data_IF_576330151011
#
_entry.id   IF_576330151011
#
_cell.length_a   1.000
_cell.length_b   1.000
_cell.length_c   1.000
_cell.angle_alpha   90.00
_cell.angle_beta   90.00
_cell.angle_gamma   90.00
#
_symmetry.space_group_name_H-M   'P 1'
#
loop_
_entity.id
_entity.type
_entity.pdbx_description
1 polymer ?
#
# COMPACT_ATOMS: atom_id res chain seq x y z
N UNK A 1 0.02 0.16 18.13
CA UNK A 1 1.34 -0.55 17.41
C UNK A 1 0.69 -0.92 15.98
N UNK A 2 2.01 -0.14 14.82
CA UNK A 2 1.57 -0.40 13.18
C UNK A 2 2.38 -2.08 13.27
N UNK A 3 1.36 -2.89 12.59
CA UNK A 3 1.72 -4.11 12.57
C UNK A 3 2.66 -4.64 11.26
N UNK A 4 1.55 -3.80 10.19
CA UNK A 4 2.40 -4.00 8.57
C UNK A 4 3.29 -3.39 8.27
N UNK A 5 3.67 -2.15 8.49
CA UNK A 5 4.44 -1.45 7.99
C UNK A 5 4.75 -1.01 6.86
N UNK A 6 3.32 -0.59 6.23
CA UNK A 6 2.84 -0.44 5.19
C UNK A 6 3.52 1.30 4.41
N UNK A 7 3.49 1.31 2.98
CA UNK A 7 4.54 2.23 2.56
C UNK A 7 3.33 3.34 2.46
N UNK A 8 2.34 3.00 2.41
CA UNK A 8 0.66 3.88 1.76
C UNK A 8 -0.20 4.04 2.86
N UNK A 9 -0.93 2.51 2.68
CA UNK A 9 -2.14 2.16 3.35
C UNK A 9 -1.70 2.19 5.29
N UNK A 10 -2.54 2.53 5.62
CA UNK A 10 -2.56 2.60 7.01
C UNK A 10 -3.17 0.94 7.53
N UNK A 11 -2.74 0.34 8.68
CA UNK A 11 -3.40 -0.54 9.61
C UNK A 11 -4.07 -0.80 9.63
N UNK A 12 -5.23 0.07 10.02
CA UNK A 12 -6.65 0.12 9.80
C UNK A 12 -7.07 -0.35 8.56
N UNK A 13 -6.79 0.47 7.42
CA UNK A 13 -7.04 -0.11 5.98
C UNK A 13 -7.10 -1.38 5.64
N UNK A 14 -5.53 -2.05 5.80
CA UNK A 14 -5.21 -3.37 5.78
C UNK A 14 -6.25 -4.18 7.23
N UNK A 15 -6.89 -4.06 8.11
CA UNK A 15 -7.40 -5.09 8.70
C UNK A 15 -8.96 -4.81 7.85
N UNK A 16 -9.54 -3.99 7.43
CA UNK A 16 -10.29 -3.93 6.89
C UNK A 16 -10.80 -4.70 5.75
N UNK A 17 -9.78 -4.38 4.79
CA UNK A 17 -8.92 -5.54 3.53
C UNK A 17 -9.72 -7.09 4.52
N UNK A 18 -8.65 -7.53 5.25
CA UNK A 18 -8.23 -8.65 5.89
C UNK A 18 -9.91 -9.18 6.50
N UNK A 19 -10.52 -8.18 6.94
CA UNK A 19 -11.93 -8.47 7.35
C UNK A 19 -13.20 -8.86 6.22
N UNK A 20 -13.16 -8.08 5.32
CA UNK A 20 -13.34 -8.57 3.84
C UNK A 20 -13.28 -9.72 3.55
N UNK A 21 -11.94 -10.42 3.28
CA UNK A 21 -11.66 -11.75 3.05
C UNK A 21 -12.20 -12.79 3.74
N UNK A 22 -12.31 -12.36 5.34
CA UNK A 22 -13.24 -13.51 6.33
C UNK A 22 -14.57 -13.78 5.95
N UNK A 23 -14.98 -12.29 5.74
CA UNK A 23 -16.53 -12.66 5.42
C UNK A 23 -16.87 -13.21 4.14
N UNK A 24 -16.08 -12.94 3.17
CA UNK A 24 -16.45 -13.48 1.81
C UNK A 24 -16.22 -15.40 1.97
N UNK A 25 -15.17 -15.37 2.76
CA UNK A 25 -14.89 -17.01 3.49
C UNK A 25 -15.96 -17.66 3.59
N UNK A 26 -16.78 -16.73 4.83
CA UNK A 26 -18.29 -17.18 5.52
C UNK A 26 -19.44 -17.14 4.73
N UNK A 27 -19.43 -16.21 3.89
CA UNK A 27 -20.37 -16.09 2.56
C UNK A 27 -20.21 -17.52 1.97
N UNK A 28 -18.82 -18.13 1.59
CA UNK A 28 -18.69 -19.32 0.62
C UNK A 28 -19.17 -20.32 1.63
N UNK A 29 -18.90 -20.24 2.49
CA UNK A 29 -19.44 -21.71 3.37
C UNK A 29 -21.10 -21.83 3.72
N UNK A 30 -21.76 -20.79 3.00
CA UNK A 30 -23.04 -20.74 3.11
C UNK A 30 -24.31 -20.76 2.30
N UNK A 31 -22.94 -20.57 1.06
CA UNK A 31 -23.45 -20.74 -0.43
C UNK A 31 -23.13 -22.52 -0.71
N UNK A 32 -22.17 -22.85 -0.16
CA UNK A 32 -21.72 -24.37 -0.55
C UNK A 32 -22.98 -25.21 0.41
N UNK A 33 -23.92 -24.75 1.81
CA UNK A 33 -24.80 -25.15 2.06
C UNK A 33 -26.16 -25.40 2.05
N UNK A 34 -26.15 -24.32 0.51
CA UNK A 34 -27.36 -24.26 -0.22
C UNK A 34 -28.05 -25.31 -1.17
N UNK A 35 -28.67 -25.84 -1.40
CA UNK A 35 -29.23 -26.96 -1.89
C UNK A 35 -29.58 -26.85 -3.48
N UNK A 36 -29.58 -25.20 -3.86
CA UNK A 36 -29.37 -25.42 -5.41
C UNK A 36 -27.92 -24.86 -5.62
N UNK A 37 -26.73 -24.76 -5.00
CA UNK A 37 -25.47 -24.41 -5.79
C UNK A 37 -24.92 -26.06 -5.47
N UNK A 38 -25.02 -26.92 -4.80
CA UNK A 38 -24.79 -28.56 -4.94
C UNK A 38 -25.06 -29.42 -6.16
N UNK A 39 -26.21 -28.76 -6.32
CA UNK A 39 -26.73 -29.57 -7.83
C UNK A 39 -26.27 -29.01 -9.54
N UNK A 40 -25.17 -28.05 -9.12
CA UNK A 40 -24.15 -27.56 -10.23
C UNK A 40 -22.73 -27.93 -9.86
N UNK A 41 -22.39 -29.24 -10.47
CA UNK A 41 -20.97 -29.30 -10.08
C UNK A 41 -19.80 -28.69 -10.69
N UNK A 42 -19.91 -27.71 -11.69
CA UNK A 42 -19.24 -26.42 -11.82
C UNK A 42 -19.14 -25.53 -10.86
N UNK A 43 -20.26 -25.17 -10.22
CA UNK A 43 -20.03 -23.70 -9.41
C UNK A 43 -19.65 -24.33 -7.82
N UNK A 44 -19.55 -25.82 -8.05
CA UNK A 44 -19.73 -26.42 -6.54
C UNK A 44 -17.91 -26.43 -6.31
N UNK A 45 -17.02 -27.06 -7.51
CA UNK A 45 -15.88 -26.69 -7.77
C UNK A 45 -15.19 -25.30 -7.81
N UNK A 46 -15.82 -24.14 -8.23
CA UNK A 46 -15.30 -23.21 -8.32
C UNK A 46 -15.07 -22.59 -6.50
N UNK A 47 -16.67 -22.93 -5.95
CA UNK A 47 -16.92 -22.07 -4.72
C UNK A 47 -15.50 -23.19 -3.50
N UNK A 48 -15.43 -24.59 -4.20
CA UNK A 48 -14.76 -25.31 -3.24
C UNK A 48 -13.36 -24.84 -3.95
N UNK A 49 -12.86 -24.42 -4.56
CA UNK A 49 -11.48 -23.80 -5.07
C UNK A 49 -10.97 -22.67 -4.22
N UNK A 50 -11.50 -21.71 -4.67
CA UNK A 50 -11.85 -20.67 -3.70
C UNK A 50 -11.80 -20.77 -2.26
N UNK A 51 -12.78 -21.63 -1.34
CA UNK A 51 -12.94 -21.79 0.17
C UNK A 51 -11.56 -21.88 0.47
N UNK A 52 -11.22 -23.05 -0.06
CA UNK A 52 -9.44 -23.34 -0.03
C UNK A 52 -8.65 -22.57 -0.27
N UNK A 53 -8.46 -21.98 -0.98
CA UNK A 53 -7.96 -20.40 -0.84
C UNK A 53 -7.92 -19.74 0.08
N UNK A 54 -8.76 -19.24 0.73
CA UNK A 54 -9.45 -18.37 1.41
C UNK A 54 -9.14 -19.19 3.26
N UNK A 55 -9.14 -20.20 3.21
CA UNK A 55 -9.16 -20.88 4.37
C UNK A 55 -7.77 -20.96 4.73
N UNK A 56 -6.72 -21.13 4.11
CA UNK A 56 -5.43 -20.80 3.94
C UNK A 56 -5.09 -19.53 4.31
N UNK A 57 -5.69 -18.39 4.06
CA UNK A 57 -5.07 -17.11 4.47
C UNK A 57 -6.05 -16.58 5.96
N UNK A 58 -7.35 -17.62 5.62
CA UNK A 58 -8.11 -16.89 7.48
C UNK A 58 -6.89 -17.50 8.56
N UNK A 59 -6.54 -18.72 8.18
CA UNK A 59 -5.44 -19.32 9.26
C UNK A 59 -4.26 -18.28 10.07
N UNK A 60 -3.53 -17.61 8.42
CA UNK A 60 -2.48 -16.64 8.89
C UNK A 60 -3.06 -15.17 9.39
N UNK A 61 -4.18 -15.29 9.29
CA UNK A 61 -5.40 -13.75 9.65
C UNK A 61 -5.71 -14.11 11.12
N UNK A 62 -5.90 -15.14 11.34
CA UNK A 62 -6.21 -15.36 12.83
C UNK A 62 -5.14 -15.69 13.61
N UNK A 63 -4.34 -16.22 13.24
CA UNK A 63 -2.69 -16.19 14.12
C UNK A 63 -2.07 -14.98 14.40
N UNK A 64 -2.40 -13.87 13.28
CA UNK A 64 -1.87 -12.78 13.23
C UNK A 64 -2.44 -11.65 14.52
N UNK A 65 -4.09 -12.21 14.68
CA UNK A 65 -5.01 -11.25 15.59
C UNK A 65 -4.60 -11.91 16.72
N UNK A 66 -3.86 -12.87 17.13
CA UNK A 66 -3.99 -13.94 18.24
C UNK A 66 -2.28 -12.88 18.90
N UNK A 67 -1.59 -13.27 18.03
CA UNK A 67 -0.45 -12.62 18.43
C UNK A 67 0.04 -10.55 18.39
N UNK A 68 -1.12 -10.37 17.80
CA UNK A 68 -1.21 -8.72 18.26
C UNK A 68 -1.92 -8.71 19.06
N UNK A 69 -3.02 -9.65 19.71
CA UNK A 69 -3.60 -9.17 20.63
C UNK A 69 -2.80 -9.52 22.30
N UNK A 70 -1.88 -10.48 22.13
CA UNK A 70 -0.90 -11.09 23.39
C UNK A 70 -0.25 -10.36 23.14
N UNK A 71 0.77 -9.51 22.12
CA UNK A 71 1.51 -8.33 22.06
C UNK A 71 1.16 -6.95 22.70
N UNK A 72 -0.12 -6.37 22.35
CA UNK A 72 -0.84 -5.37 23.14
C UNK A 72 -1.13 -5.67 24.41
N UNK A 73 -1.34 -6.82 24.80
CA UNK A 73 -1.21 -7.28 26.38
C UNK A 73 -0.31 -7.33 26.89
N UNK A 74 1.15 -7.69 26.58
CA UNK A 74 2.59 -7.60 27.10
C UNK A 74 3.11 -6.27 26.87
N UNK A 75 2.67 -4.92 26.43
CA UNK A 75 2.83 -4.03 25.68
C UNK A 75 2.16 -3.16 27.21
N UNK A 76 1.21 -3.66 27.80
CA UNK A 76 0.37 -2.71 28.81
C UNK A 76 1.12 -2.80 30.06
N UNK A 77 1.10 -4.57 30.01
CA UNK A 77 2.50 -4.90 31.14
C UNK A 77 3.89 -4.35 31.50
N UNK A 78 4.21 -3.90 29.92
CA UNK A 78 5.61 -3.64 29.99
C UNK A 78 5.44 -2.14 30.99
N UNK A 79 4.52 -1.52 30.58
CA UNK A 79 4.42 -0.07 31.74
C UNK A 79 4.64 -0.34 33.05
N UNK A 80 4.58 -1.18 33.61
CA UNK A 80 4.81 -1.13 34.77
C UNK A 80 6.43 -1.04 35.51
N UNK A 81 6.55 -1.20 36.46
CA UNK A 81 8.30 -0.94 36.35
C UNK A 81 9.12 -2.44 36.61
N UNK A 82 8.17 -3.34 37.50
CA UNK A 82 8.60 -4.39 37.39
C UNK A 82 9.03 -4.95 36.43
N UNK A 83 8.49 -4.92 35.26
CA UNK A 83 8.42 -5.56 33.84
C UNK A 83 9.60 -4.95 33.21
N UNK A 84 9.99 -3.32 33.22
CA UNK A 84 10.74 -2.89 32.75
C UNK A 84 12.61 -3.19 32.39
N UNK A 85 12.59 -3.96 33.48
CA UNK A 85 13.60 -4.88 33.76
C UNK A 85 14.17 -5.97 33.62
N UNK A 86 13.11 -6.83 34.12
CA UNK A 86 12.75 -8.42 33.62
C UNK A 86 13.18 -8.57 32.73
N UNK A 87 14.16 -9.12 32.34
CA UNK A 87 15.34 -9.91 31.34
C UNK A 87 13.49 -11.51 30.83
N UNK A 88 13.24 -12.04 31.86
CA UNK A 88 12.48 -13.24 30.72
C UNK A 88 11.04 -12.51 30.21
N UNK A 89 10.66 -11.26 31.08
CA UNK A 89 9.66 -10.67 30.18
C UNK A 89 10.10 -10.06 28.93
N UNK A 90 11.42 -9.56 29.04
CA UNK A 90 11.26 -8.49 27.81
C UNK A 90 12.02 -9.64 26.76
N UNK A 91 12.15 -10.56 26.55
CA UNK A 91 12.10 -11.86 26.27
C UNK A 91 11.20 -12.23 25.54
N UNK A 92 10.36 -12.45 26.29
CA UNK A 92 8.42 -13.00 26.23
C UNK A 92 7.84 -11.64 25.10
N UNK A 93 8.34 -10.60 25.29
CA UNK A 93 8.00 -9.76 24.83
C UNK A 93 8.61 -9.23 22.98
N UNK A 94 9.80 -9.40 23.19
CA UNK A 94 10.75 -9.30 21.64
C UNK A 94 9.64 -10.79 20.50
N UNK A 95 10.16 -12.05 21.95
CA UNK A 95 9.37 -12.96 20.74
C UNK A 95 8.19 -12.94 19.92
N UNK A 96 7.24 -12.75 20.97
CA UNK A 96 5.92 -12.10 20.42
C UNK A 96 5.72 -11.04 19.54
N UNK A 97 6.49 -10.11 19.27
CA UNK A 97 6.82 -9.00 18.35
C UNK A 97 7.13 -9.57 17.18
N UNK A 98 8.36 -10.49 17.27
CA UNK A 98 9.13 -11.19 16.13
C UNK A 98 7.91 -12.05 15.70
N UNK A 99 7.20 -12.78 15.92
CA UNK A 99 6.30 -13.63 15.51
C UNK A 99 5.71 -12.89 14.67
N UNK A 100 4.26 -11.87 15.55
CA UNK A 100 3.85 -10.91 14.82
C UNK A 100 4.03 -10.11 13.64
N UNK A 101 4.98 -9.72 13.57
CA UNK A 101 6.16 -9.22 12.37
C UNK A 101 6.09 -10.32 11.19
N UNK A 102 6.52 -11.41 11.34
CA UNK A 102 6.92 -12.84 10.58
C UNK A 102 5.06 -12.75 9.97
N UNK A 103 4.11 -13.08 10.99
CA UNK A 103 2.76 -13.53 10.58
C UNK A 103 2.56 -12.03 9.26
N UNK A 104 2.65 -11.21 10.04
CA UNK A 104 2.31 -9.27 9.09
C UNK A 104 2.48 -9.71 8.24
N UNK A 105 4.22 -9.81 7.66
CA UNK A 105 4.85 -9.57 6.37
C UNK A 105 4.39 -10.80 5.62
N UNK A 106 4.14 -11.87 5.86
CA UNK A 106 4.02 -13.00 5.03
C UNK A 106 2.32 -12.94 4.64
N UNK A 107 2.12 -11.79 5.23
CA UNK A 107 -0.30 -11.52 5.21
C UNK A 107 0.23 -10.17 4.28
N UNK A 108 1.07 -9.49 4.44
CA UNK A 108 1.37 -8.53 3.29
C UNK A 108 1.75 -8.80 2.49
N UNK A 109 2.85 -9.43 1.95
CA UNK A 109 3.12 -9.99 0.77
C UNK A 109 2.42 -11.12 0.45
N UNK A 110 1.38 -11.72 0.65
CA UNK A 110 0.65 -12.84 -0.14
C UNK A 110 -0.78 -11.49 -0.71
N UNK A 111 -1.01 -10.85 0.03
CA UNK A 111 -1.86 -9.47 -0.60
C UNK A 111 -0.97 -9.19 -1.54
N UNK A 112 -0.36 -8.18 -1.69
CA UNK A 112 0.47 -7.93 -2.66
C UNK A 112 0.03 -8.20 -4.02
N UNK A 113 0.98 -9.80 -3.96
CA UNK A 113 0.95 -10.45 -4.65
C UNK A 113 -0.70 -10.91 -5.76
N UNK A 114 -1.28 -10.45 -4.91
CA UNK A 114 -2.62 -11.16 -5.39
C UNK A 114 -3.38 -10.18 -5.89
N UNK A 115 -2.80 -8.96 -6.00
CA UNK A 115 -3.49 -7.26 -6.32
C UNK A 115 -4.32 -6.83 -5.22
N UNK A 116 -4.66 -7.10 -4.08
CA UNK A 116 -5.72 -6.44 -3.07
C UNK A 116 -4.78 -5.21 -2.54
N UNK A 117 -3.56 -4.79 -2.82
CA UNK A 117 -3.02 -3.93 -2.11
C UNK A 117 -2.32 -3.16 -3.45
N UNK A 118 -2.84 -2.80 -4.64
CA UNK A 118 -2.32 -2.08 -5.50
C UNK A 118 -1.95 -0.44 -5.17
N UNK A 119 -2.35 0.18 -4.41
CA UNK A 119 -2.30 1.15 -3.83
C UNK A 119 -0.73 1.46 -3.20
N UNK A 120 -0.13 0.57 -2.81
CA UNK A 120 0.80 -0.30 -2.63
C UNK A 120 2.54 -0.07 -3.66
N UNK A 121 1.82 -0.09 -4.96
CA UNK A 121 2.90 0.04 -6.09
C UNK A 121 3.23 0.87 -7.05
N UNK A 122 3.73 1.30 -7.53
CA UNK A 122 3.57 2.05 -8.48
C UNK A 122 4.04 1.33 -9.78
N UNK A 123 3.25 1.83 -10.86
CA UNK A 123 3.30 1.06 -12.53
C UNK A 123 4.56 1.59 -12.95
N UNK A 124 4.91 1.30 -14.26
CA UNK A 124 6.00 1.49 -15.21
C UNK A 124 5.33 3.39 -15.89
N UNK A 125 4.01 3.59 -15.54
CA UNK A 125 3.89 4.84 -16.10
C UNK A 125 3.40 5.57 -14.92
N UNK A 126 3.25 5.23 -13.78
CA UNK A 126 3.69 6.36 -12.61
C UNK A 126 5.24 6.73 -12.52
N UNK A 127 6.26 5.42 -12.74
CA UNK A 127 7.54 5.62 -12.84
C UNK A 127 7.85 6.41 -13.76
N UNK A 128 7.20 6.50 -15.05
CA UNK A 128 7.70 7.20 -16.36
C UNK A 128 7.31 8.91 -16.15
N UNK A 129 6.41 9.41 -14.84
CA UNK A 129 5.44 10.76 -14.53
C UNK A 129 6.46 11.00 -13.89
N UNK A 130 7.07 10.05 -12.62
CA UNK A 130 8.15 10.81 -12.11
C UNK A 130 9.26 11.28 -12.22
N UNK A 131 9.76 9.83 -13.14
CA UNK A 131 11.07 10.81 -13.79
C UNK A 131 11.17 11.75 -14.52
N UNK A 132 9.91 12.66 -15.34
CA UNK A 132 9.65 13.29 -16.08
C UNK A 132 9.69 14.38 -15.14
N UNK A 133 9.20 14.64 -13.91
CA UNK A 133 8.78 15.54 -13.37
C UNK A 133 9.73 15.88 -12.61
N UNK A 134 10.94 14.97 -12.25
CA UNK A 134 12.56 15.03 -11.63
C UNK A 134 13.27 15.52 -12.94
N UNK A 135 12.60 15.66 -13.88
CA UNK A 135 13.65 15.97 -15.23
C UNK A 135 13.25 17.26 -16.11
N UNK A 136 11.64 17.44 -15.89
CA UNK A 136 11.60 18.81 -16.42
C UNK A 136 10.91 19.72 -15.78
N UNK A 137 10.64 19.53 -13.99
CA UNK A 137 10.44 20.25 -13.48
C UNK A 137 8.42 20.15 -13.14
N UNK A 138 7.82 21.41 -12.95
CA UNK A 138 6.62 21.38 -12.23
C UNK A 138 6.11 21.61 -13.94
N UNK A 139 5.24 20.27 -13.63
CA UNK A 139 4.13 20.40 -15.46
C UNK A 139 2.63 20.23 -14.87
N UNK A 140 1.79 20.34 -15.56
CA UNK A 140 0.10 20.11 -15.74
C UNK A 140 -0.12 18.91 -15.94
N UNK A 141 -1.42 18.36 -15.89
CA UNK A 141 -1.64 16.99 -16.53
C UNK A 141 -1.89 16.91 -18.00
N UNK A 142 -2.42 18.09 -18.83
CA UNK A 142 -2.44 17.68 -20.11
C UNK A 142 -1.19 17.82 -20.85
N UNK A 143 -0.03 18.83 -20.49
CA UNK A 143 1.24 18.68 -21.12
C UNK A 143 1.90 16.97 -20.62
N UNK A 144 1.95 16.81 -19.57
CA UNK A 144 2.25 15.20 -19.26
C UNK A 144 1.90 14.39 -19.79
N UNK A 145 0.42 14.05 -19.93
CA UNK A 145 0.04 13.15 -21.01
C UNK A 145 0.27 12.70 -22.35
N UNK A 146 0.79 14.27 -22.93
CA UNK A 146 1.62 14.76 -24.13
C UNK A 146 2.83 13.59 -24.40
N UNK A 147 3.22 14.25 -23.42
CA UNK A 147 4.81 13.51 -22.75
C UNK A 147 5.30 12.10 -22.64
N UNK A 148 4.26 11.04 -21.60
CA UNK A 148 4.20 10.47 -21.30
C UNK A 148 2.96 9.06 -22.42
N UNK A 149 2.32 9.54 -23.26
CA UNK A 149 1.57 9.32 -23.67
C UNK A 149 0.60 8.57 -23.40
N UNK A 150 -0.18 9.32 -22.49
CA UNK A 150 -1.64 9.12 -21.87
C UNK A 150 -2.24 10.32 -21.91
N UNK A 151 -3.80 9.57 -21.82
CA UNK A 151 -4.74 10.38 -22.28
C UNK A 151 -4.71 11.63 -20.89
N UNK A 152 -5.48 12.43 -20.76
CA UNK A 152 -5.95 13.94 -19.58
C UNK A 152 -6.75 13.42 -18.51
N UNK A 153 -7.44 12.17 -18.86
CA UNK A 153 -8.43 11.80 -17.37
C UNK A 153 -7.20 10.94 -16.88
N UNK A 154 -6.52 9.71 -17.66
CA UNK A 154 -5.69 9.43 -17.11
C UNK A 154 -4.92 9.89 -16.27
N UNK A 155 -4.03 10.77 -16.73
CA UNK A 155 -2.94 12.00 -16.16
C UNK A 155 -3.17 12.41 -14.91
N UNK A 156 -4.49 13.01 -14.48
CA UNK A 156 -5.20 13.64 -13.64
C UNK A 156 -5.24 12.32 -12.57
N UNK A 157 -5.85 11.12 -12.18
CA UNK A 157 -5.83 10.51 -11.67
C UNK A 157 -4.68 9.70 -11.17
N UNK A 158 -3.52 9.51 -11.98
CA UNK A 158 -2.32 8.93 -11.61
C UNK A 158 -1.71 10.69 -10.81
N UNK A 159 -1.47 11.78 -10.97
CA UNK A 159 -1.01 12.93 -10.49
C UNK A 159 -1.98 13.10 -9.15
N UNK A 160 -3.25 12.53 -9.48
CA UNK A 160 -3.78 12.88 -7.75
C UNK A 160 -3.27 11.51 -6.61
N UNK A 161 -3.42 10.19 -7.68
CA UNK A 161 -2.83 9.26 -6.69
C UNK A 161 -1.47 9.26 -6.25
N UNK A 162 -0.12 9.27 -7.50
CA UNK A 162 1.09 10.08 -6.56
C UNK A 162 1.40 11.37 -5.78
N UNK A 163 -0.21 12.06 -5.87
CA UNK A 163 0.28 13.22 -4.61
C UNK A 163 -0.09 12.65 -3.19
N UNK A 164 -1.26 11.74 -3.21
CA UNK A 164 -1.67 11.10 -2.11
C UNK A 164 -0.79 10.28 -1.31
N UNK A 165 0.07 9.50 -2.26
CA UNK A 165 1.24 8.53 -2.40
C UNK A 165 2.66 9.68 -1.38
N UNK A 166 2.30 11.25 -1.44
CA UNK A 166 3.33 12.07 -1.03
C UNK A 166 4.32 12.13 -1.68
N UNK A 167 4.39 11.48 -2.97
CA UNK A 167 5.55 11.45 -4.10
C UNK A 167 5.65 12.71 -4.75
N UNK A 168 4.46 13.29 -5.17
CA UNK A 168 4.25 14.85 -5.50
C UNK A 168 3.70 15.57 -4.59
N UNK A 169 3.94 17.33 -5.41
CA UNK A 169 3.21 18.03 -4.54
C UNK A 169 2.75 19.17 -5.51
N UNK A 170 2.02 19.68 -4.97
CA UNK A 170 0.96 20.86 -5.72
C UNK A 170 1.98 21.93 -5.96
N UNK A 171 2.37 22.82 -6.95
CA UNK A 171 2.66 24.00 -7.03
C UNK A 171 1.92 24.79 -6.24
N UNK A 172 2.12 26.02 -5.13
CA UNK A 172 1.35 26.83 -4.39
C UNK A 172 1.05 28.15 -5.39
N UNK A 173 0.68 28.87 -5.54
CA UNK A 173 0.20 30.23 -6.04
C UNK A 173 -0.41 30.18 -7.51
N UNK A 174 -0.21 31.60 -8.20
CA UNK A 174 -0.27 31.71 -9.63
C UNK A 174 0.49 31.80 -10.38
N UNK A 175 1.88 32.11 -9.94
CA UNK A 175 2.86 32.02 -10.99
C UNK A 175 4.24 31.32 -10.95
N UNK A 176 4.43 30.43 -11.87
CA UNK A 176 5.59 29.58 -11.78
C UNK A 176 6.90 30.37 -11.97
N UNK A 177 7.48 30.38 -11.07
CA UNK A 177 8.88 30.77 -11.08
C UNK A 177 10.02 29.70 -11.64
N UNK A 178 11.16 30.11 -11.90
CA UNK A 178 12.17 28.75 -12.69
C UNK A 178 11.35 27.84 -13.85
N UNK A 179 10.94 28.31 -14.04
CA UNK A 179 9.51 27.34 -15.14
C UNK A 179 10.88 26.20 -15.93
N UNK A 180 11.37 27.09 -16.38
CA UNK A 180 12.76 26.45 -17.34
C UNK A 180 14.08 26.32 -16.92
N UNK A 181 14.90 25.03 -17.00
CA UNK A 181 15.90 24.72 -16.23
C UNK A 181 17.15 25.15 -17.15
N UNK A 182 16.76 25.88 -18.32
CA UNK A 182 18.01 26.31 -18.91
C UNK A 182 17.55 27.61 -18.89
N UNK A 183 16.29 28.79 -18.67
CA UNK A 183 15.99 30.28 -18.44
C UNK A 183 15.36 30.55 -17.15
N UNK A 184 15.71 31.61 -16.88
CA UNK A 184 15.10 31.89 -15.44
C UNK A 184 13.94 32.64 -15.97
N UNK A 185 12.76 32.33 -16.14
CA UNK A 185 10.97 32.75 -16.71
C UNK A 185 10.11 32.22 -15.84
N UNK A 186 9.71 33.12 -15.39
CA UNK A 186 8.15 33.24 -15.07
C UNK A 186 6.97 32.99 -15.56
N UNK A 187 6.59 32.40 -15.42
CA UNK A 187 4.64 31.86 -16.16
C UNK A 187 4.01 31.82 -15.22
N UNK A 188 2.65 32.84 -15.52
CA UNK A 188 1.50 32.71 -14.85
C UNK A 188 0.81 31.20 -15.33
N UNK A 189 -0.07 30.99 -14.12
CA UNK A 189 -0.71 29.25 -13.94
C UNK A 189 -2.14 29.33 -14.27
N UNK A 190 -2.33 29.17 -15.08
CA UNK A 190 -3.70 28.74 -15.51
C UNK A 190 -4.26 27.32 -15.14
N UNK A 191 -3.56 26.52 -14.59
CA UNK A 191 -3.83 25.19 -14.79
C UNK A 191 -2.83 24.40 -12.91
N UNK A 192 -3.69 23.32 -12.42
CA UNK A 192 -2.32 22.99 -11.48
C UNK A 192 -1.26 22.42 -12.02
N UNK A 193 -0.16 23.20 -11.09
CA UNK A 193 0.99 22.41 -11.73
C UNK A 193 1.21 21.57 -10.37
N UNK A 194 2.09 20.35 -10.95
CA UNK A 194 2.45 19.02 -10.02
C UNK A 194 4.31 19.04 -10.33
N UNK A 195 4.49 18.97 -8.86
CA UNK A 195 6.60 18.78 -9.22
C UNK A 195 6.60 17.76 -7.69
N UNK A 196 7.88 17.04 -8.85
CA UNK A 196 8.13 15.80 -7.40
C UNK A 196 8.39 16.37 -6.23
N UNK A 197 7.62 16.17 -5.40
CA UNK A 197 8.17 16.07 -4.13
C UNK A 197 9.99 15.94 -3.18
N UNK A 198 10.12 16.30 -2.26
CA UNK A 198 11.11 15.48 -1.30
C UNK A 198 11.39 14.29 -1.36
N UNK A 199 10.09 13.56 -0.86
CA UNK A 199 9.93 11.82 -0.71
C UNK A 199 10.21 10.93 -1.78
N UNK A 200 9.49 11.70 -3.31
CA UNK A 200 9.71 11.34 -4.28
C UNK A 200 10.83 11.13 -5.17
N UNK A 201 12.39 12.49 -5.06
CA UNK A 201 13.36 12.47 -5.24
C UNK A 201 13.78 11.46 -4.26
N UNK A 202 13.61 10.93 -3.20
CA UNK A 202 14.39 10.21 -2.36
C UNK A 202 13.90 8.31 -3.00
N UNK A 203 12.80 8.88 -3.31
CA UNK A 203 12.02 7.28 -3.85
C UNK A 203 12.95 6.62 -5.10
N UNK A 204 12.94 7.80 -6.13
CA UNK A 204 13.39 7.34 -7.09
C UNK A 204 15.40 7.09 -6.99
N UNK A 205 15.98 7.56 -6.32
CA UNK A 205 17.26 7.43 -5.88
C UNK A 205 17.70 5.43 -5.37
N UNK A 206 16.59 5.29 -4.49
CA UNK A 206 16.51 4.32 -4.30
C UNK A 206 16.58 3.15 -4.94
N UNK A 207 15.37 3.54 -5.60
CA UNK A 207 15.32 2.69 -6.98
C UNK A 207 16.05 2.82 -8.12
N UNK A 208 17.11 3.56 -8.07
CA UNK A 208 18.54 3.68 -9.22
C UNK A 208 19.40 2.85 -8.27
N UNK A 209 19.60 2.72 -6.93
CA UNK A 209 20.71 1.93 -6.26
C UNK A 209 20.40 0.29 -6.38
N UNK A 210 19.54 0.21 -6.16
CA UNK A 210 18.81 -1.26 -5.74
C UNK A 210 18.89 -2.09 -7.12
N UNK A 211 19.18 -1.26 -8.32
CA UNK A 211 19.70 -2.19 -9.40
C UNK A 211 18.45 -2.50 -10.71
N UNK A 212 18.07 -1.33 -11.34
CA UNK A 212 17.69 -2.01 -12.68
C UNK A 212 16.34 -1.10 -12.99
N UNK A 213 16.61 0.14 -13.29
CA UNK A 213 15.62 1.39 -14.25
C UNK A 213 16.67 2.19 -15.16
N UNK A 214 17.46 1.70 -15.90
CA UNK A 214 17.45 2.88 -17.21
C UNK A 214 17.72 1.80 -18.12
#
# INVERSE_FOLDING_TARGET
MSVFNAKYISDDEIWLKLKAIIDERNNIHTLLSQNDINTDPLKTKELAIKLHELEQICEVINDLKSYAGDLRDLNEMSLFEDFKTDIDFQRLLKQTADRCNERAVKLYNWLMQKGMLDEEIEDEKDMQILTFLDYAGAEYAWRLGINIGIDVVEARERLERLLEKGLLEKVQGTMLENYHRAKDWTKHMNHTYYRISRQGKHYLRQLRTDGDYI
#
